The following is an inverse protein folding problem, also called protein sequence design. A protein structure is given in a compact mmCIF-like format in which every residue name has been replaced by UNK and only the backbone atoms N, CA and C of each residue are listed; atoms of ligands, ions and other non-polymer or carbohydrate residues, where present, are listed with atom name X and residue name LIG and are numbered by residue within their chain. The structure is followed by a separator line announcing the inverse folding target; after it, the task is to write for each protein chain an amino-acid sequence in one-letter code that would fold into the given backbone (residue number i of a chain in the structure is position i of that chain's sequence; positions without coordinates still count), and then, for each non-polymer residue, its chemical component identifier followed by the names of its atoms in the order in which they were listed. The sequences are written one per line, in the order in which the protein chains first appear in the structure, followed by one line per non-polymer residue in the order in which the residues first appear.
data_IF_300175981871
#
_entry.id   IF_300175981871
#
_cell.length_a   1.000
_cell.length_b   1.000
_cell.length_c   1.000
_cell.angle_alpha   90.00
_cell.angle_beta   90.00
_cell.angle_gamma   90.00
#
_symmetry.space_group_name_H-M   'P 1'
#
loop_
_entity.id
_entity.type
_entity.pdbx_description
1 polymer ?
#
# COMPACT_ATOMS: atom_id res chain seq x y z
N UNK A 1 36.64 -11.99 14.41
CA UNK A 1 36.57 -11.68 12.66
C UNK A 1 36.07 -11.54 12.68
N UNK A 2 35.07 -10.44 11.81
CA UNK A 2 33.54 -10.05 11.57
C UNK A 2 33.69 -10.55 9.88
N UNK A 3 32.86 -11.94 9.80
CA UNK A 3 33.12 -12.43 8.16
C UNK A 3 32.07 -11.20 7.58
N UNK A 4 33.05 -10.91 6.51
CA UNK A 4 32.47 -9.64 5.45
C UNK A 4 31.09 -10.60 5.09
N UNK A 5 30.20 -9.60 4.70
CA UNK A 5 28.66 -10.09 4.78
C UNK A 5 28.70 -9.78 2.76
N UNK A 6 28.55 -10.84 1.96
CA UNK A 6 28.34 -11.28 0.97
C UNK A 6 26.83 -10.82 0.78
N UNK A 7 26.57 -9.30 0.47
CA UNK A 7 24.94 -9.11 -0.02
C UNK A 7 25.21 -9.10 -1.63
N UNK A 8 23.90 -9.39 -1.83
CA UNK A 8 22.90 -9.49 -3.49
C UNK A 8 23.21 -8.46 -3.91
N UNK A 9 24.55 -8.45 -5.06
CA UNK A 9 24.49 -7.18 -5.97
C UNK A 9 22.74 -6.80 -6.59
N UNK A 10 22.96 -5.34 -6.64
CA UNK A 10 22.05 -4.75 -7.91
C UNK A 10 22.89 -3.68 -8.87
N UNK A 11 21.98 -3.85 -9.89
CA UNK A 11 22.34 -2.88 -10.82
C UNK A 11 20.74 -2.17 -11.19
N UNK A 12 20.41 -0.78 -11.63
CA UNK A 12 19.15 0.02 -11.69
C UNK A 12 19.31 0.44 -13.29
N UNK A 13 18.87 -0.32 -13.73
CA UNK A 13 18.58 0.61 -15.40
C UNK A 13 17.09 0.37 -15.41
N UNK A 14 17.18 1.90 -15.95
CA UNK A 14 15.18 2.47 -16.33
C UNK A 14 15.62 2.20 -18.03
N UNK A 15 16.16 1.57 -18.64
CA UNK A 15 16.44 1.62 -19.80
C UNK A 15 16.28 3.16 -20.58
N UNK A 16 15.64 3.33 -21.69
CA UNK A 16 15.11 4.53 -22.19
C UNK A 16 13.90 5.28 -21.69
N UNK A 17 13.12 4.77 -20.50
CA UNK A 17 11.90 5.18 -20.21
C UNK A 17 12.61 7.12 -19.24
N UNK A 18 12.16 8.32 -19.71
CA UNK A 18 12.24 8.98 -19.43
C UNK A 18 11.16 9.24 -18.26
N UNK A 19 9.79 8.77 -18.41
CA UNK A 19 8.84 9.39 -17.54
C UNK A 19 7.92 8.37 -17.83
N UNK A 20 7.61 8.17 -16.33
CA UNK A 20 6.31 6.87 -16.56
C UNK A 20 5.23 7.86 -16.23
N UNK A 21 4.07 7.30 -16.77
CA UNK A 21 2.70 7.84 -16.17
C UNK A 21 2.43 7.65 -14.60
N UNK A 22 1.50 8.91 -14.47
CA UNK A 22 1.37 8.57 -12.94
C UNK A 22 0.50 7.15 -12.27
N UNK A 23 -0.92 6.71 -13.07
CA UNK A 23 -1.52 5.70 -12.63
C UNK A 23 -0.34 4.47 -12.83
N UNK A 24 0.90 4.32 -13.53
CA UNK A 24 2.12 3.30 -13.80
C UNK A 24 2.53 3.22 -12.66
N UNK A 25 3.17 5.04 -12.09
CA UNK A 25 3.55 5.17 -10.56
C UNK A 25 3.09 3.99 -9.67
N UNK A 26 1.29 4.53 -9.59
CA UNK A 26 0.57 4.31 -8.67
C UNK A 26 0.43 2.58 -8.47
N UNK A 27 0.57 2.22 -9.74
CA UNK A 27 0.21 0.62 -9.63
C UNK A 27 1.54 -0.19 -9.16
N UNK A 28 2.96 0.66 -9.52
CA UNK A 28 4.00 0.24 -8.76
C UNK A 28 4.17 -0.01 -7.63
N UNK A 29 3.56 1.18 -6.61
CA UNK A 29 3.63 1.38 -5.16
C UNK A 29 2.75 0.44 -4.88
N UNK A 30 1.57 0.42 -5.32
CA UNK A 30 0.50 -0.37 -4.79
C UNK A 30 0.83 -1.64 -4.88
N UNK A 31 1.36 -2.52 -6.05
CA UNK A 31 1.77 -3.59 -6.27
C UNK A 31 3.26 -3.91 -5.11
N UNK A 32 3.61 -2.76 -4.70
CA UNK A 32 4.81 -3.08 -3.46
C UNK A 32 4.97 -2.99 -2.18
N UNK A 33 3.02 -3.08 -2.18
CA UNK A 33 2.57 -2.62 -0.40
C UNK A 33 3.13 -3.63 0.00
N UNK A 34 2.19 -4.79 -0.41
CA UNK A 34 2.17 -6.16 0.05
C UNK A 34 3.69 -6.89 0.55
N UNK A 35 5.22 -6.44 -0.04
CA UNK A 35 6.09 -6.73 0.08
C UNK A 35 6.90 -5.42 0.98
N UNK A 36 6.95 -4.51 1.09
CA UNK A 36 7.91 -3.45 1.34
C UNK A 36 8.22 -4.09 2.45
N UNK A 37 9.69 -3.66 2.94
CA UNK A 37 10.51 -4.64 3.82
C UNK A 37 10.75 -6.12 3.71
N UNK A 38 10.71 -6.70 2.82
CA UNK A 38 10.04 -8.29 2.99
C UNK A 38 10.33 -8.83 1.58
N UNK A 39 10.15 -8.22 0.70
CA UNK A 39 10.44 -8.65 -0.97
C UNK A 39 11.05 -7.72 -2.01
N UNK A 40 12.48 -8.20 -2.72
CA UNK A 40 12.93 -7.31 -4.07
C UNK A 40 12.03 -6.81 -5.09
N UNK A 41 12.98 -6.92 -5.97
CA UNK A 41 12.54 -5.82 -7.05
C UNK A 41 12.19 -7.32 -8.09
N UNK A 42 12.58 -8.31 -8.11
CA UNK A 42 12.08 -9.39 -8.33
C UNK A 42 10.89 -10.06 -8.49
N UNK A 43 10.77 -10.02 -7.30
CA UNK A 43 9.37 -10.44 -6.49
C UNK A 43 8.29 -9.70 -6.83
N UNK A 44 8.97 -8.34 -7.08
CA UNK A 44 7.22 -6.88 -7.27
C UNK A 44 7.49 -7.43 -9.23
N UNK A 45 8.22 -7.64 -9.60
CA UNK A 45 8.26 -7.50 -11.38
C UNK A 45 6.68 -9.28 -11.68
N UNK A 46 7.59 -10.14 -10.28
CA UNK A 46 6.47 -11.43 -10.56
C UNK A 46 5.11 -10.92 -10.57
N UNK A 47 4.90 -10.29 -9.05
CA UNK A 47 3.42 -9.74 -8.67
C UNK A 47 3.00 -9.42 -10.27
N UNK A 48 3.32 -8.20 -10.69
CA UNK A 48 3.03 -7.13 -11.65
C UNK A 48 2.48 -8.09 -13.01
N UNK A 49 3.31 -9.08 -13.34
CA UNK A 49 3.21 -9.58 -14.27
C UNK A 49 2.08 -11.07 -13.79
N UNK A 50 1.30 -11.19 -12.83
CA UNK A 50 0.72 -12.15 -13.07
C UNK A 50 1.20 -13.52 -12.66
N UNK A 51 2.45 -13.73 -11.90
CA UNK A 51 2.94 -15.05 -12.12
C UNK A 51 2.45 -15.80 -11.11
N UNK A 52 1.99 -17.11 -11.84
CA UNK A 52 1.74 -18.48 -10.66
C UNK A 52 2.59 -18.70 -9.52
N UNK A 53 4.01 -18.33 -9.43
CA UNK A 53 4.97 -18.74 -9.13
C UNK A 53 5.14 -19.13 -7.44
N UNK A 54 5.35 -20.21 -6.98
CA UNK A 54 5.04 -20.63 -5.65
C UNK A 54 5.17 -19.31 -5.14
N UNK A 55 6.48 -18.82 -4.85
CA UNK A 55 6.29 -17.93 -4.06
C UNK A 55 5.67 -16.93 -4.18
N UNK A 56 4.77 -16.58 -5.52
CA UNK A 56 3.70 -15.75 -5.23
C UNK A 56 2.42 -15.82 -4.23
N UNK A 57 1.97 -17.44 -4.48
CA UNK A 57 0.79 -18.00 -3.97
C UNK A 57 1.22 -18.64 -3.22
N UNK A 58 2.17 -18.71 -1.99
CA UNK A 58 2.30 -18.68 -0.68
C UNK A 58 2.23 -17.71 0.01
N UNK A 59 2.55 -16.41 -0.35
CA UNK A 59 2.38 -15.19 0.19
C UNK A 59 1.30 -14.40 0.14
N UNK A 60 0.31 -15.01 -0.62
CA UNK A 60 -0.90 -14.81 -1.10
C UNK A 60 -0.78 -13.19 -1.88
N UNK A 61 0.21 -12.51 -2.74
CA UNK A 61 0.58 -11.73 -2.95
C UNK A 61 -0.47 -11.35 -5.03
N UNK A 62 -0.60 -12.84 -5.11
CA UNK A 62 -2.00 -12.96 -6.10
C UNK A 62 -3.59 -12.09 -5.71
N UNK A 63 -3.49 -11.56 -4.65
CA UNK A 63 -4.78 -10.99 -4.06
C UNK A 63 -4.55 -9.50 -4.34
N UNK A 64 -3.12 -9.20 -4.77
CA UNK A 64 -2.66 -7.18 -4.97
C UNK A 64 -3.58 -6.94 -5.97
N UNK A 65 -4.44 -5.86 -5.54
CA UNK A 65 -5.21 -5.18 -6.31
C UNK A 65 -4.65 -4.98 -7.85
N UNK A 66 -3.36 -5.12 -7.95
CA UNK A 66 -2.65 -4.77 -9.04
C UNK A 66 -1.89 -5.74 -9.81
N UNK A 67 -2.09 -6.99 -9.36
CA UNK A 67 -1.53 -8.24 -10.02
C UNK A 67 -2.09 -8.43 -11.37
N UNK A 68 -0.93 -8.49 -12.02
CA UNK A 68 -0.79 -8.89 -13.34
C UNK A 68 -1.34 -7.62 -14.30
N UNK A 69 -0.76 -6.18 -13.48
CA UNK A 69 -1.32 -4.70 -14.50
C UNK A 69 0.00 -4.81 -15.27
N UNK A 70 0.84 -5.47 -15.64
CA UNK A 70 1.97 -5.50 -16.96
C UNK A 70 1.62 -6.89 -17.36
N UNK A 71 1.22 -7.49 -17.30
CA UNK A 71 0.87 -9.13 -17.66
C UNK A 71 1.54 -9.17 -19.35
N UNK A 72 1.09 -7.90 -20.63
CA UNK A 72 1.43 -8.29 -21.41
C UNK A 72 3.25 -7.56 -21.85
N UNK A 73 3.54 -6.91 -20.57
CA UNK A 73 4.83 -6.32 -21.15
C UNK A 73 6.08 -7.79 -20.92
N UNK A 74 6.95 -7.66 -21.42
CA UNK A 74 8.34 -8.35 -21.23
C UNK A 74 8.87 -8.12 -19.33
N UNK A 75 9.37 -9.17 -18.71
CA UNK A 75 9.98 -9.54 -17.42
C UNK A 75 10.81 -7.76 -17.34
N UNK A 76 11.50 -8.03 -18.51
CA UNK A 76 12.66 -6.83 -18.21
C UNK A 76 11.81 -5.10 -18.20
N UNK A 77 10.79 -5.40 -19.27
CA UNK A 77 10.42 -3.87 -19.57
C UNK A 77 9.99 -3.74 -17.91
N UNK A 78 9.26 -4.51 -17.24
CA UNK A 78 8.78 -4.30 -15.83
C UNK A 78 9.54 -3.93 -14.82
N UNK A 79 11.01 -4.57 -15.02
CA UNK A 79 11.97 -4.53 -14.33
C UNK A 79 12.47 -3.00 -14.39
N UNK A 80 12.51 -2.48 -15.27
CA UNK A 80 13.01 -1.30 -16.11
C UNK A 80 12.25 0.04 -15.76
N UNK A 81 10.78 -0.03 -15.13
CA UNK A 81 9.35 0.76 -14.73
C UNK A 81 9.99 1.06 -13.76
N UNK A 82 10.12 -0.37 -12.64
CA UNK A 82 10.53 -0.11 -11.32
C UNK A 82 11.66 0.08 -11.36
N UNK A 83 12.79 0.17 -11.82
CA UNK A 83 14.31 0.72 -11.46
C UNK A 83 13.60 2.12 -11.76
N UNK A 84 13.22 2.43 -12.94
CA UNK A 84 12.96 4.20 -12.82
C UNK A 84 11.96 4.59 -11.59
N UNK A 85 11.56 4.26 -11.16
CA UNK A 85 10.41 4.52 -9.89
C UNK A 85 11.74 4.50 -8.88
N UNK A 86 12.46 3.80 -8.35
CA UNK A 86 13.44 3.71 -7.48
C UNK A 86 14.36 4.88 -7.60
N UNK A 87 14.43 5.17 -9.13
CA UNK A 87 15.76 6.35 -9.33
C UNK A 87 14.99 7.44 -9.17
N UNK A 88 13.93 7.79 -9.59
CA UNK A 88 13.14 8.67 -9.17
C UNK A 88 12.61 8.74 -7.72
N UNK A 89 13.25 8.35 -6.76
CA UNK A 89 13.06 8.74 -5.34
C UNK A 89 11.31 7.83 -4.93
N UNK A 90 10.65 7.53 -5.54
CA UNK A 90 9.48 7.40 -4.95
C UNK A 90 9.35 5.30 -4.21
N UNK A 91 10.39 4.92 -4.94
CA UNK A 91 11.04 3.72 -3.78
C UNK A 91 12.28 4.08 -3.35
N UNK A 92 12.96 3.10 -2.65
CA UNK A 92 14.11 2.74 -2.18
C UNK A 92 14.44 1.60 -2.06
N UNK A 93 15.97 1.01 -2.07
CA UNK A 93 16.18 -0.26 -1.74
C UNK A 93 17.18 -0.57 -0.52
N UNK A 94 17.05 -0.77 0.69
CA UNK A 94 17.51 -1.32 2.27
C UNK A 94 18.00 -2.89 1.98
N UNK A 95 19.42 -3.13 2.49
CA UNK A 95 19.47 -4.42 2.88
C UNK A 95 18.92 -4.75 4.03
N UNK A 96 18.75 -5.63 4.69
CA UNK A 96 18.25 -6.26 5.36
C UNK A 96 19.35 -7.78 5.58
N UNK A 97 20.36 -7.54 5.99
CA UNK A 97 21.39 -8.40 6.36
C UNK A 97 22.14 -8.49 4.45
N UNK A 98 21.86 -9.46 4.14
CA UNK A 98 22.21 -10.09 2.37
C UNK A 98 21.17 -9.18 1.58
N UNK A 99 20.50 -8.98 1.64
CA UNK A 99 18.61 -9.13 0.92
C UNK A 99 18.50 -7.57 0.35
N UNK A 100 18.65 -7.31 -0.83
CA UNK A 100 18.01 -6.01 -1.21
C UNK A 100 16.27 -5.82 -0.52
N UNK A 101 15.88 -5.21 -0.19
CA UNK A 101 14.76 -5.23 0.17
C UNK A 101 13.65 -3.75 -0.41
N UNK A 102 12.69 -3.73 -1.17
CA UNK A 102 11.70 -2.71 -1.36
C UNK A 102 11.48 -1.76 0.10
N UNK A 103 11.50 -0.62 -0.03
CA UNK A 103 10.99 0.37 0.58
C UNK A 103 10.32 1.64 0.17
N UNK A 104 8.95 2.11 0.83
CA UNK A 104 8.81 3.38 0.08
C UNK A 104 9.45 4.42 1.07
N UNK A 105 9.89 5.61 -0.10
CA UNK A 105 10.59 7.28 0.04
C UNK A 105 9.25 7.82 0.70
N UNK A 106 9.62 8.89 1.44
CA UNK A 106 8.01 10.34 1.90
C UNK A 106 7.37 9.91 0.97
N UNK A 107 8.36 10.73 -0.39
CA UNK A 107 7.37 10.39 -2.23
C UNK A 107 5.88 9.58 -2.23
N UNK A 108 6.84 8.59 -2.14
CA UNK A 108 6.25 7.46 -2.80
C UNK A 108 5.63 6.61 -1.71
N UNK A 109 5.46 7.64 -0.52
CA UNK A 109 4.60 6.87 0.99
C UNK A 109 3.50 7.81 0.87
N UNK A 110 3.42 8.99 0.50
CA UNK A 110 2.41 9.93 0.07
C UNK A 110 1.45 9.44 -0.79
N UNK A 111 1.85 9.15 -1.97
CA UNK A 111 1.20 8.57 -3.18
C UNK A 111 0.21 6.98 -2.71
N UNK A 112 1.24 6.72 -2.12
CA UNK A 112 0.48 4.75 -1.96
C UNK A 112 -0.52 5.15 -0.88
N UNK A 113 -0.49 6.19 0.71
CA UNK A 113 -1.33 6.35 1.50
C UNK A 113 -2.62 6.99 0.65
N UNK A 114 -2.61 7.85 0.24
CA UNK A 114 -3.41 8.59 -0.90
C UNK A 114 -4.80 7.57 -1.61
N UNK A 115 -3.87 6.48 -2.40
CA UNK A 115 -3.92 5.66 -2.87
C UNK A 115 -4.86 4.69 -1.72
N UNK A 116 -4.20 3.57 -1.34
CA UNK A 116 -5.02 3.31 -0.01
C UNK A 116 -6.11 3.60 1.07
N UNK A 117 -6.01 4.87 0.77
CA UNK A 117 -6.73 5.81 1.33
C UNK A 117 -8.63 6.59 0.97
N UNK A 118 -8.20 5.72 -0.67
CA UNK A 118 -9.18 5.86 -1.08
C UNK A 118 -9.94 4.66 -1.60
N UNK A 119 -8.98 3.63 -1.48
CA UNK A 119 -9.93 1.94 -1.59
C UNK A 119 -10.67 1.70 -0.23
N UNK A 120 -10.12 2.00 1.00
CA UNK A 120 -10.69 1.92 2.23
C UNK A 120 -11.72 2.58 2.60
N UNK A 121 -11.95 4.17 1.75
CA UNK A 121 -13.02 4.64 1.53
C UNK A 121 -14.10 4.01 0.82
N UNK A 122 -13.71 3.36 -0.58
CA UNK A 122 -14.68 2.71 -1.61
C UNK A 122 -15.13 1.19 -0.31
N UNK A 123 -14.23 0.76 0.03
CA UNK A 123 -14.50 -0.67 1.18
C UNK A 123 -15.97 0.22 2.07
N UNK A 124 -15.65 1.51 2.57
CA UNK A 124 -16.72 1.67 3.81
C UNK A 124 -17.80 1.89 3.15
N UNK A 125 -17.97 2.33 1.65
CA UNK A 125 -19.35 2.45 0.79
C UNK A 125 -19.41 1.28 0.87
N UNK A 126 -18.76 0.07 0.30
CA UNK A 126 -19.66 -0.92 0.08
C UNK A 126 -20.41 -1.45 1.53
N UNK A 127 -19.29 -1.76 2.61
CA UNK A 127 -20.14 -1.94 3.95
C UNK A 127 -21.45 -1.38 4.45
N UNK A 128 -21.41 -0.39 4.09
CA UNK A 128 -22.68 0.72 4.22
C UNK A 128 -23.81 0.29 3.33
N UNK A 129 -23.55 0.12 1.70
CA UNK A 129 -24.74 -0.71 0.94
C UNK A 129 -24.91 -1.70 1.41
N UNK A 130 -24.12 -2.61 1.93
CA UNK A 130 -24.24 -4.32 2.38
C UNK A 130 -25.50 -4.04 3.80
N UNK A 131 -25.49 -3.25 4.67
CA UNK A 131 -25.90 -2.74 5.56
C UNK A 131 -26.20 -3.51 6.97
N UNK A 132 -25.77 -4.83 6.95
CA UNK A 132 -25.41 -5.87 7.48
C UNK A 132 -23.86 -5.56 9.11
N UNK A 133 -24.59 -4.87 9.80
CA UNK A 133 -24.08 -4.57 10.86
C UNK A 133 -24.08 -5.94 12.15
N UNK A 134 -23.16 -5.95 12.94
CA UNK A 134 -21.42 -4.84 12.87
C UNK A 134 -20.81 -4.87 12.13
N UNK A 135 -20.29 -3.77 11.27
CA UNK A 135 -18.91 -3.88 10.62
C UNK A 135 -18.23 -4.52 11.28
N UNK A 136 -17.25 -5.64 10.10
CA UNK A 136 -15.94 -6.20 10.13
C UNK A 136 -14.49 -5.31 10.16
N UNK A 137 -14.81 -4.39 11.13
CA UNK A 137 -13.26 -3.55 11.06
C UNK A 137 -11.84 -3.87 11.02
N UNK A 138 -11.55 -5.66 11.53
CA UNK A 138 -10.31 -6.12 11.59
C UNK A 138 -8.90 -5.75 10.66
N UNK A 139 -9.11 -5.64 9.36
CA UNK A 139 -8.88 -4.93 8.14
C UNK A 139 -7.67 -3.76 8.61
N UNK A 140 -8.50 -3.02 9.19
CA UNK A 140 -7.53 -1.81 9.82
C UNK A 140 -6.58 -2.15 10.56
N UNK A 141 -7.12 -3.26 11.42
CA UNK A 141 -5.49 -3.58 13.04
C UNK A 141 -4.43 -3.69 12.24
N UNK A 142 -3.52 -3.09 12.86
CA UNK A 142 -2.03 -3.40 13.02
C UNK A 142 -1.75 -2.40 11.24
N UNK A 143 -2.35 -1.41 11.09
CA UNK A 143 -1.82 -0.30 9.99
C UNK A 143 -1.11 0.44 9.97
N UNK A 144 -0.50 0.74 9.30
CA UNK A 144 0.61 2.03 9.69
C UNK A 144 -0.11 3.05 9.85
N UNK A 145 0.39 3.89 11.04
CA UNK A 145 -0.86 4.82 11.88
C UNK A 145 -1.02 6.32 11.25
N UNK A 146 0.33 6.75 10.41
CA UNK A 146 -0.28 7.89 9.25
C UNK A 146 -0.89 7.36 8.07
N UNK A 147 -1.37 6.22 7.86
CA UNK A 147 -2.39 6.04 6.83
C UNK A 147 -3.60 6.00 8.06
N UNK A 148 -3.55 5.88 8.95
CA UNK A 148 -4.94 5.94 9.99
C UNK A 148 -5.35 7.56 10.40
N UNK A 149 -4.60 7.87 10.36
CA UNK A 149 -4.39 9.59 10.55
C UNK A 149 -5.16 10.36 9.13
N UNK A 150 -4.55 9.75 7.80
CA UNK A 150 -5.01 10.48 6.61
C UNK A 150 -6.33 9.95 6.38
N UNK A 151 -6.75 8.76 6.87
CA UNK A 151 -7.62 8.40 6.43
C UNK A 151 -9.01 9.04 7.51
N UNK A 152 -8.92 8.89 8.43
CA UNK A 152 -9.49 9.94 9.33
C UNK A 152 -9.68 11.00 9.00
N UNK A 153 -9.01 11.96 8.72
CA UNK A 153 -8.85 13.43 7.92
C UNK A 153 -9.80 13.32 6.65
N UNK A 154 -9.64 12.43 6.01
CA UNK A 154 -10.49 12.23 4.58
C UNK A 154 -11.97 12.04 5.22
N UNK A 155 -12.33 11.36 6.04
CA UNK A 155 -14.00 11.33 6.58
C UNK A 155 -14.19 12.63 7.18
N UNK A 156 -13.47 13.32 7.67
CA UNK A 156 -13.51 13.95 8.21
C UNK A 156 -13.96 15.79 7.54
N UNK A 157 -12.93 15.75 6.73
CA UNK A 157 -13.18 16.87 5.18
C UNK A 157 -14.45 16.50 4.61
N UNK A 158 -14.51 15.37 4.26
CA UNK A 158 -15.94 15.09 3.83
C UNK A 158 -17.41 15.47 4.07
N UNK A 159 -17.28 15.33 5.65
CA UNK A 159 -18.56 15.82 6.36
C UNK A 159 -19.58 15.32 5.84
N UNK A 160 -19.31 13.75 5.77
CA UNK A 160 -20.57 12.79 5.33
C UNK A 160 -21.24 12.02 6.36
N UNK A 161 -22.44 12.66 7.14
CA UNK A 161 -22.81 11.53 9.01
C UNK A 161 -23.02 10.28 7.80
N UNK A 162 -22.96 9.35 7.14
CA UNK A 162 -23.42 8.02 6.51
C UNK A 162 -21.97 7.47 7.37
N UNK A 163 -20.94 7.83 7.31
CA UNK A 163 -19.68 7.39 7.70
C UNK A 163 -19.58 7.19 9.34
N UNK A 164 -20.57 7.67 9.93
CA UNK A 164 -20.88 7.11 11.55
C UNK A 164 -21.19 5.75 12.21
N UNK A 165 -21.91 4.99 11.40
CA UNK A 165 -21.82 3.84 11.65
C UNK A 165 -20.68 3.10 11.30
N UNK A 166 -19.66 2.95 10.41
CA UNK A 166 -18.52 2.18 9.85
C UNK A 166 -17.37 3.03 11.34
N UNK A 167 -17.67 3.99 11.75
CA UNK A 167 -16.58 4.75 12.54
C UNK A 167 -17.21 4.32 14.34
N UNK A 168 -18.38 4.09 14.70
CA UNK A 168 -18.83 3.69 15.42
C UNK A 168 -18.37 1.89 15.99
N UNK A 169 -18.53 1.12 14.55
CA UNK A 169 -17.97 -0.07 14.74
C UNK A 169 -16.40 -0.10 15.05
N UNK A 170 -15.84 0.92 14.29
CA UNK A 170 -14.00 0.32 14.08
C UNK A 170 -13.82 1.42 15.52
N UNK A 171 -14.50 2.09 16.32
CA UNK A 171 -14.03 2.40 17.90
C UNK A 171 -13.86 1.45 18.65
N UNK A 172 -14.69 0.40 18.31
CA UNK A 172 -14.79 -0.99 19.62
C UNK A 172 -13.61 -1.67 19.50
N UNK A 173 -13.14 -1.37 17.98
CA UNK A 173 -11.77 -2.71 18.15
C UNK A 173 -10.36 -2.16 18.27
N UNK A 174 -10.34 -0.54 18.36
CA UNK A 174 -8.88 0.32 18.31
C UNK A 174 -8.65 0.63 19.37
N UNK A 175 -7.09 1.17 19.74
CA UNK A 175 -6.80 1.10 20.43
C UNK A 175 -7.19 2.56 20.93
N UNK A 176 -6.38 3.44 22.38
CA UNK A 176 -6.81 4.79 22.68
C UNK A 176 -7.08 5.68 22.12
N UNK A 177 -5.73 5.94 21.68
CA UNK A 177 -5.06 7.25 20.55
C UNK A 177 -6.03 7.04 19.30
N UNK A 178 -6.21 6.31 18.96
CA UNK A 178 -7.49 5.97 17.51
C UNK A 178 -8.72 6.18 17.82
N UNK A 179 -9.01 5.41 19.47
CA UNK A 179 -10.28 5.70 19.71
C UNK A 179 -11.25 7.39 19.64
N UNK A 180 -10.00 8.47 20.63
CA UNK A 180 -10.07 9.61 20.62
C UNK A 180 -10.35 10.22 19.33
N UNK A 181 -9.61 10.05 18.13
CA UNK A 181 -9.47 10.46 17.23
C UNK A 181 -10.81 10.27 16.27
N UNK A 182 -10.98 8.89 15.96
CA UNK A 182 -12.70 8.57 15.70
C UNK A 182 -13.54 9.14 16.47
N UNK A 183 -13.79 9.28 18.18
CA UNK A 183 -14.78 10.05 18.48
C UNK A 183 -14.91 11.44 18.18
N UNK A 184 -13.69 12.38 17.83
CA UNK A 184 -13.34 13.45 17.20
C UNK A 184 -14.39 13.58 15.70
N UNK A 185 -14.06 12.83 15.06
CA UNK A 185 -14.61 12.82 14.12
C UNK A 185 -16.07 12.47 13.90
N UNK A 186 -16.75 11.68 14.59
CA UNK A 186 -17.83 11.29 14.75
C UNK A 186 -18.61 12.67 15.17
N UNK A 187 -18.20 13.09 16.08
CA UNK A 187 -18.71 14.29 16.56
C UNK A 187 -19.04 15.56 15.63
N UNK A 188 -17.70 16.07 15.29
CA UNK A 188 -17.69 16.46 13.93
C UNK A 188 -19.07 16.02 12.71
N UNK A 189 -19.03 14.79 12.62
CA UNK A 189 -20.31 14.20 11.45
C UNK A 189 -21.23 14.86 12.08
N UNK A 190 -21.69 14.83 13.43
CA UNK A 190 -22.63 14.83 13.80
C UNK A 190 -22.99 15.98 13.81
N UNK A 191 -22.65 17.42 13.87
CA UNK A 191 -23.15 18.46 14.23
C UNK A 191 -23.13 19.03 12.51
N UNK A 192 -22.36 18.56 11.74
CA UNK A 192 -22.27 19.19 10.29
C UNK A 192 -23.46 18.65 9.35
#
# INVERSE_FOLDING_TARGET
MSRKVQRVKYHLDPRNIQKLPSGEIKAILRGADEMIAQGGRSLLVKVMKGSKAKEVLERELNHCPVYGYYRDLSDEDVLARIDWVIINGYLRIEYDYRLPLLTYTGAGWEIEKETISDELLEGFDQLLENGQRPYDMSFLKDRNRDLIWHLLDKIEKRGDPKYIPVLEDWYLIEYKKVKERIRQVITHLSIS
#
